data_IF_299975503409
#
_entry.id   IF_299975503409
#
_cell.length_a   1.000
_cell.length_b   1.000
_cell.length_c   1.000
_cell.angle_alpha   90.00
_cell.angle_beta   90.00
_cell.angle_gamma   90.00
#
_symmetry.space_group_name_H-M   'P 1'
#
loop_
_entity.id
_entity.type
_entity.pdbx_description
1 polymer ?
#
# COMPACT_ATOMS: atom_id res chain seq x y z
N UNK A 1 10.78 -11.31 -29.41
CA UNK A 1 9.75 -10.52 -28.86
C UNK A 1 10.21 -10.25 -27.40
N UNK A 2 10.29 -9.23 -26.77
CA UNK A 2 10.91 -9.07 -25.53
C UNK A 2 9.70 -9.34 -24.90
N UNK A 3 9.34 -10.09 -23.50
CA UNK A 3 8.29 -10.51 -22.71
C UNK A 3 8.54 -9.34 -22.17
N UNK A 4 6.68 -8.35 -22.44
CA UNK A 4 6.47 -7.46 -21.60
C UNK A 4 6.61 -7.93 -20.00
N UNK A 5 7.27 -6.72 -19.87
CA UNK A 5 7.22 -6.58 -18.03
C UNK A 5 6.07 -6.34 -17.62
N UNK A 6 5.68 -7.92 -16.40
CA UNK A 6 4.38 -8.21 -15.96
C UNK A 6 4.24 -6.71 -15.25
N UNK A 7 5.41 -6.12 -14.53
CA UNK A 7 4.88 -5.12 -14.03
C UNK A 7 4.40 -3.43 -14.66
N UNK A 8 4.84 -3.72 -16.10
CA UNK A 8 4.29 -2.64 -16.66
C UNK A 8 2.46 -2.20 -17.14
N UNK A 9 2.19 -3.19 -16.81
CA UNK A 9 0.61 -4.01 -16.76
C UNK A 9 0.36 -2.99 -15.39
N UNK A 10 0.76 -2.82 -14.45
CA UNK A 10 0.21 -1.99 -13.17
C UNK A 10 0.20 -0.60 -13.51
N UNK A 11 -1.20 0.11 -13.72
CA UNK A 11 -1.72 1.25 -13.98
C UNK A 11 -1.67 2.19 -12.58
N UNK A 12 -1.59 2.10 -11.36
CA UNK A 12 -1.42 2.67 -10.30
C UNK A 12 -1.60 1.70 -9.40
N UNK A 13 -0.72 2.23 -7.87
CA UNK A 13 -0.76 2.02 -6.50
C UNK A 13 -1.36 3.09 -5.52
N UNK A 14 -1.99 2.36 -4.48
CA UNK A 14 -2.57 3.48 -3.55
C UNK A 14 -1.65 3.14 -2.31
N UNK A 15 -2.06 4.53 -1.61
CA UNK A 15 -2.02 4.66 0.08
C UNK A 15 -3.07 5.29 0.85
N UNK A 16 -3.49 4.54 1.71
CA UNK A 16 -4.82 5.35 2.43
C UNK A 16 -4.02 5.94 3.82
N UNK A 17 -4.65 7.35 3.59
CA UNK A 17 -3.97 8.26 5.07
C UNK A 17 -4.98 8.88 5.33
N UNK A 18 -4.68 9.55 6.43
CA UNK A 18 -5.74 10.25 7.44
C UNK A 18 -5.29 11.96 6.55
N UNK A 19 -6.42 12.39 5.85
CA UNK A 19 -6.32 14.07 5.35
C UNK A 19 -5.56 15.02 6.08
N UNK A 20 -5.45 14.99 7.41
CA UNK A 20 -4.71 15.52 8.32
C UNK A 20 -3.05 15.52 7.98
N UNK A 21 -2.60 14.15 7.70
CA UNK A 21 -1.56 13.99 7.45
C UNK A 21 -0.78 14.40 5.86
N UNK A 22 -1.66 15.25 5.38
CA UNK A 22 -1.26 15.70 3.98
C UNK A 22 -0.30 16.25 4.30
N UNK A 23 -0.49 17.67 4.87
CA UNK A 23 0.18 18.50 5.27
C UNK A 23 1.75 18.10 5.39
N UNK A 24 1.87 17.37 6.63
CA UNK A 24 3.45 16.83 6.56
C UNK A 24 4.08 15.82 5.33
N UNK A 25 2.93 15.03 5.11
CA UNK A 25 3.71 14.36 3.59
C UNK A 25 4.43 15.43 2.61
N UNK A 26 3.83 16.81 2.30
CA UNK A 26 4.01 17.42 1.44
C UNK A 26 5.68 18.20 2.42
N UNK A 27 5.46 18.30 3.49
CA UNK A 27 6.67 19.04 4.25
C UNK A 27 7.65 18.11 4.40
N UNK A 28 8.17 16.84 4.00
CA UNK A 28 8.55 16.01 4.38
C UNK A 28 9.56 15.87 3.15
N UNK A 29 8.68 16.19 1.89
CA UNK A 29 8.78 15.51 0.49
C UNK A 29 8.88 13.90 0.34
N UNK A 30 8.48 13.13 1.34
CA UNK A 30 8.05 11.68 0.75
C UNK A 30 7.38 11.18 1.97
N UNK A 31 6.28 9.79 1.43
CA UNK A 31 5.77 9.18 2.75
C UNK A 31 6.57 8.15 3.31
N UNK A 32 6.84 8.67 4.48
CA UNK A 32 7.61 7.61 5.85
C UNK A 32 6.93 6.37 5.99
N UNK A 33 7.59 5.41 5.95
CA UNK A 33 7.36 4.25 7.19
C UNK A 33 7.11 4.49 8.45
N UNK A 34 6.36 3.43 9.10
CA UNK A 34 6.11 4.04 10.54
C UNK A 34 7.87 3.70 11.21
N UNK A 35 8.74 2.94 10.62
CA UNK A 35 10.02 3.25 11.45
C UNK A 35 10.88 4.35 10.85
N UNK A 36 10.81 5.08 10.33
CA UNK A 36 10.99 6.04 9.91
C UNK A 36 10.55 7.65 10.67
N UNK A 37 9.23 7.46 10.62
CA UNK A 37 8.41 8.27 11.28
C UNK A 37 8.95 8.57 12.75
N UNK A 38 8.85 7.68 13.26
CA UNK A 38 9.83 7.31 14.80
C UNK A 38 11.23 8.06 14.83
N UNK A 39 11.87 7.70 13.96
CA UNK A 39 13.48 7.67 14.25
C UNK A 39 13.42 8.96 13.75
N UNK A 40 12.81 9.58 12.55
CA UNK A 40 12.82 11.47 12.67
C UNK A 40 12.21 12.07 13.63
N UNK A 41 10.96 11.46 15.08
CA UNK A 41 10.72 12.05 16.01
C UNK A 41 9.25 12.73 15.62
N UNK A 42 8.87 11.60 14.68
CA UNK A 42 7.34 12.84 13.69
C UNK A 42 6.12 12.27 14.64
N UNK A 43 5.70 12.66 15.39
CA UNK A 43 4.85 12.24 16.58
C UNK A 43 3.01 12.60 16.20
N UNK A 44 2.85 13.77 15.66
CA UNK A 44 1.62 14.34 14.73
C UNK A 44 1.46 13.73 13.51
N UNK A 45 1.26 12.08 13.41
CA UNK A 45 0.92 11.35 12.33
C UNK A 45 0.16 10.32 12.55
N UNK A 46 -1.50 10.58 12.24
CA UNK A 46 -2.58 9.44 12.29
C UNK A 46 -2.14 7.98 11.24
N UNK A 47 -1.63 6.88 12.14
CA UNK A 47 -1.60 5.75 11.61
C UNK A 47 -3.16 5.03 11.17
N UNK A 48 -2.83 4.94 9.84
CA UNK A 48 -4.22 3.46 9.41
C UNK A 48 -4.59 2.37 10.12
N UNK A 49 -2.88 1.55 10.68
CA UNK A 49 -3.62 0.73 11.92
C UNK A 49 -3.53 0.74 13.06
N UNK A 50 -4.29 -0.01 13.34
CA UNK A 50 -4.59 -0.19 15.22
C UNK A 50 -3.50 -0.05 16.10
N UNK A 51 -3.61 -0.53 17.13
CA UNK A 51 -2.43 -0.66 17.84
C UNK A 51 -1.50 -2.00 17.90
N UNK A 52 -2.45 -3.10 17.49
CA UNK A 52 -2.08 -3.98 17.51
C UNK A 52 -1.61 -4.47 16.09
N UNK A 53 -2.09 -4.24 15.00
CA UNK A 53 -1.41 -4.19 13.83
C UNK A 53 0.02 -3.32 13.93
N UNK A 54 0.20 -1.85 14.19
CA UNK A 54 1.37 -1.60 14.35
C UNK A 54 2.35 -2.32 14.91
N UNK A 55 2.52 -3.12 16.31
CA UNK A 55 3.00 -3.74 17.26
C UNK A 55 3.46 -5.12 16.25
N UNK A 56 2.28 -5.84 15.48
CA UNK A 56 2.17 -6.81 14.50
C UNK A 56 3.34 -6.30 13.58
N UNK A 57 3.41 -5.20 12.92
CA UNK A 57 4.01 -4.63 11.96
C UNK A 57 5.31 -4.36 12.72
N UNK A 58 6.26 -3.99 13.79
CA UNK A 58 6.95 -3.78 13.90
C UNK A 58 7.35 -4.87 14.92
N UNK A 59 7.13 -6.30 14.95
CA UNK A 59 7.34 -7.64 15.75
C UNK A 59 8.16 -7.97 14.34
N UNK A 60 7.55 -8.34 13.25
CA UNK A 60 7.42 -9.27 11.95
C UNK A 60 8.39 -7.89 10.71
N UNK A 61 9.05 -6.80 11.36
CA UNK A 61 9.99 -5.81 10.52
C UNK A 61 9.41 -5.14 9.08
N UNK A 62 8.46 -5.04 9.28
CA UNK A 62 6.53 -4.77 8.23
C UNK A 62 6.86 -3.56 8.10
N UNK A 63 7.50 -2.75 9.30
CA UNK A 63 7.08 -1.15 9.81
C UNK A 63 7.82 -0.45 9.07
N UNK A 64 9.01 -1.07 8.58
CA UNK A 64 10.50 -0.41 8.09
C UNK A 64 9.91 -0.07 6.31
N UNK A 65 8.75 -0.96 6.08
CA UNK A 65 7.77 -0.34 4.28
C UNK A 65 6.89 0.38 5.15
N UNK A 66 6.46 1.16 3.33
CA UNK A 66 5.61 1.99 3.52
C UNK A 66 4.52 0.95 2.15
N UNK A 67 3.50 0.58 2.83
CA UNK A 67 2.60 -0.50 2.37
C UNK A 67 1.54 0.17 1.39
N UNK A 68 1.46 -0.31 -0.11
CA UNK A 68 0.90 0.43 -1.06
C UNK A 68 -0.39 -0.60 -1.75
N UNK A 69 -1.75 -0.71 -1.64
CA UNK A 69 -2.29 -1.25 -2.53
C UNK A 69 -2.43 -1.00 -3.68
N UNK A 70 -3.35 -2.21 -4.45
CA UNK A 70 -3.60 -2.54 -5.93
C UNK A 70 -4.97 -1.19 -6.17
N UNK A 71 -5.82 -1.10 -5.39
CA UNK A 71 -7.18 -0.72 -5.09
C UNK A 71 -7.13 0.54 -4.42
N UNK A 72 -8.32 1.39 -4.75
CA UNK A 72 -8.49 2.53 -3.61
C UNK A 72 -10.16 2.14 -2.93
N UNK A 73 -9.81 1.06 -2.55
CA UNK A 73 -11.34 0.27 -1.93
C UNK A 73 -10.95 -0.76 -0.37
N UNK A 74 -9.96 -0.06 0.19
CA UNK A 74 -8.94 -1.33 0.44
C UNK A 74 -10.07 -1.78 1.82
N UNK A 75 -10.06 -2.78 2.56
CA UNK A 75 -11.12 -3.00 3.43
C UNK A 75 -10.45 -2.61 4.64
N UNK A 76 -9.71 -2.41 4.87
CA UNK A 76 -9.05 -1.86 6.23
C UNK A 76 -9.76 -0.85 6.62
N UNK A 77 -9.90 0.25 5.50
CA UNK A 77 -10.28 1.71 5.66
C UNK A 77 -11.48 1.64 6.49
N UNK A 78 -12.28 0.63 6.01
CA UNK A 78 -13.95 0.57 6.58
C UNK A 78 -13.53 0.42 8.12
N UNK A 79 -13.02 -0.46 8.42
CA UNK A 79 -12.37 -0.12 9.78
C UNK A 79 -11.50 0.35 10.32
N UNK A 80 -10.66 0.99 9.86
CA UNK A 80 -10.47 2.21 10.42
C UNK A 80 -11.20 3.31 10.23
N UNK A 81 -12.15 3.38 9.61
CA UNK A 81 -13.51 4.95 10.15
C UNK A 81 -14.17 4.43 11.02
N UNK A 82 -14.51 2.91 11.18
CA UNK A 82 -15.60 2.30 11.94
C UNK A 82 -14.68 2.56 13.49
N UNK A 83 -13.52 2.42 13.97
CA UNK A 83 -12.80 2.71 14.69
C UNK A 83 -12.28 4.31 15.44
N UNK A 84 -13.20 4.97 14.75
CA UNK A 84 -12.21 6.66 14.61
C UNK A 84 -10.91 6.56 14.82
N UNK A 85 -9.86 5.73 13.98
CA UNK A 85 -8.79 5.96 13.94
C UNK A 85 -8.27 6.79 12.64
N UNK A 86 -9.57 6.92 11.33
CA UNK A 86 -9.22 7.82 10.45
C UNK A 86 -10.65 8.62 9.92
N UNK A 87 -10.41 9.82 10.05
CA UNK A 87 -11.31 10.87 10.08
C UNK A 87 -11.87 10.72 8.71
N UNK A 88 -10.70 11.66 8.31
CA UNK A 88 -11.00 11.64 6.00
C UNK A 88 -10.04 11.07 5.64
N UNK A 89 -10.43 10.09 5.56
CA UNK A 89 -9.38 9.14 4.38
C UNK A 89 -9.40 9.75 3.21
N UNK A 90 -8.27 9.73 2.88
CA UNK A 90 -7.52 10.06 1.45
C UNK A 90 -6.90 8.97 0.62
N UNK A 91 -6.93 8.69 -0.43
CA UNK A 91 -6.11 7.85 -1.07
C UNK A 91 -4.74 8.37 -1.74
N UNK A 92 -4.09 8.13 -1.53
CA UNK A 92 -2.91 8.65 -2.25
C UNK A 92 -2.70 8.06 -3.28
N UNK A 93 -2.61 8.21 -4.86
CA UNK A 93 -2.19 7.78 -6.16
C UNK A 93 -0.91 7.85 -5.89
N UNK A 94 -0.08 6.70 -6.65
CA UNK A 94 1.22 6.11 -6.20
C UNK A 94 1.81 6.16 -7.88
N UNK A 95 2.51 6.38 -8.03
CA UNK A 95 3.10 6.43 -9.71
C UNK A 95 4.04 5.14 -9.36
N UNK A 96 3.56 3.79 -10.71
CA UNK A 96 4.09 2.27 -10.64
C UNK A 96 5.85 2.32 -10.86
N UNK A 97 5.84 3.43 -11.02
CA UNK A 97 7.46 3.58 -11.12
C UNK A 97 8.44 3.39 -9.97
N UNK A 98 8.22 3.47 -9.13
CA UNK A 98 8.30 2.91 -7.18
C UNK A 98 8.38 1.38 -7.34
N UNK A 99 8.26 0.92 -8.27
CA UNK A 99 8.34 -0.78 -8.34
C UNK A 99 9.64 -1.26 -8.74
N UNK A 100 10.54 -0.19 -9.17
CA UNK A 100 11.92 -0.18 -9.65
C UNK A 100 12.88 0.35 -8.55
N UNK A 101 12.59 0.73 -7.67
CA UNK A 101 13.31 0.66 -6.70
C UNK A 101 14.06 -0.50 -5.68
N UNK A 102 15.05 -0.30 -5.18
CA UNK A 102 15.82 -1.16 -4.51
C UNK A 102 14.96 -1.45 -3.18
N UNK A 103 15.15 -3.34 -3.36
CA UNK A 103 14.62 -3.67 -2.16
C UNK A 103 12.86 -3.55 -2.14
N UNK A 104 12.50 -3.23 -2.85
CA UNK A 104 10.69 -3.01 -3.39
C UNK A 104 10.32 -4.95 -2.89
N UNK A 105 9.30 -5.08 -2.59
CA UNK A 105 8.65 -6.75 -1.77
C UNK A 105 7.09 -6.40 -2.53
N UNK A 106 6.85 -7.56 -2.27
CA UNK A 106 5.75 -8.48 -2.77
C UNK A 106 4.83 -8.96 -0.99
N UNK A 107 3.78 -8.57 -0.97
CA UNK A 107 3.14 -9.69 -0.09
C UNK A 107 2.18 -10.28 -0.80
N UNK A 108 1.63 -11.82 -0.64
CA UNK A 108 0.59 -12.16 -1.06
C UNK A 108 -0.90 -12.32 -0.18
N UNK A 109 -0.66 -10.92 0.75
CA UNK A 109 -2.02 -10.69 1.73
C UNK A 109 -1.49 -9.36 2.22
N UNK A 110 -1.99 -9.53 3.60
CA UNK A 110 -1.89 -8.90 4.54
C UNK A 110 -0.11 -8.46 5.17
N UNK A 111 0.67 -8.20 5.02
CA UNK A 111 1.93 -8.88 5.16
C UNK A 111 2.22 -8.72 6.63
N UNK A 112 1.52 -8.55 7.38
CA UNK A 112 2.04 -8.30 9.32
C UNK A 112 0.95 -9.84 9.40
N UNK A 113 0.36 -10.67 8.45
CA UNK A 113 -0.10 -12.14 9.11
C UNK A 113 1.02 -13.36 9.32
N UNK A 114 0.51 -14.30 9.75
CA UNK A 114 1.72 -15.62 9.96
C UNK A 114 1.28 -16.09 8.64
N UNK A 115 1.80 -16.47 8.10
CA UNK A 115 1.67 -17.23 6.81
C UNK A 115 1.69 -17.04 5.66
N UNK A 116 1.89 -15.46 5.72
CA UNK A 116 1.72 -14.52 4.29
C UNK A 116 2.96 -14.67 3.44
N UNK A 117 3.26 -15.18 2.32
CA UNK A 117 4.48 -14.88 1.69
C UNK A 117 4.91 -13.68 0.99
N UNK A 118 6.13 -13.51 1.55
CA UNK A 118 6.70 -11.98 0.93
C UNK A 118 8.16 -12.05 0.23
N UNK A 119 7.50 -11.52 -1.10
CA UNK A 119 8.95 -12.28 -2.17
C UNK A 119 9.67 -10.79 -2.76
N UNK A 120 10.52 -10.80 -3.12
CA UNK A 120 11.01 -9.82 -4.18
C UNK A 120 9.74 -9.20 -5.21
N UNK A 121 10.12 -8.19 -5.68
CA UNK A 121 8.70 -7.54 -6.74
C UNK A 121 8.82 -8.47 -8.25
N UNK A 122 10.24 -8.65 -8.48
CA UNK A 122 10.56 -9.34 -9.54
C UNK A 122 9.55 -11.00 -9.33
N UNK A 123 10.12 -11.54 -8.51
CA UNK A 123 9.36 -13.01 -8.60
C UNK A 123 7.43 -12.76 -8.24
N UNK A 124 7.34 -12.11 -8.01
CA UNK A 124 5.70 -11.36 -7.42
C UNK A 124 4.34 -12.37 -8.90
N UNK A 125 3.48 -13.13 -8.11
CA UNK A 125 2.71 -13.67 -9.00
C UNK A 125 1.08 -13.24 -8.71
N UNK A 126 1.21 -11.62 -9.37
CA UNK A 126 -0.08 -10.56 -9.56
C UNK A 126 -0.93 -10.96 -9.94
N UNK A 127 -2.26 -11.14 -9.53
CA UNK A 127 -3.27 -11.63 -10.55
C UNK A 127 -4.20 -10.33 -11.13
N UNK A 128 -3.18 -9.70 -12.15
CA UNK A 128 -3.75 -8.53 -12.94
C UNK A 128 -4.93 -8.20 -13.54
N UNK A 129 -5.49 -9.44 -13.90
CA UNK A 129 -7.00 -10.26 -14.80
C UNK A 129 -7.90 -9.78 -13.87
N UNK A 130 -7.98 -9.98 -12.67
CA UNK A 130 -8.95 -9.85 -11.62
C UNK A 130 -8.97 -8.43 -10.88
N UNK A 131 -7.78 -7.93 -11.11
CA UNK A 131 -7.99 -6.52 -10.54
C UNK A 131 -7.90 -5.34 -12.04
N UNK A 132 -7.66 -5.55 -12.87
CA UNK A 132 -7.97 -4.54 -14.39
C UNK A 132 -8.91 -5.11 -15.08
N UNK A 133 -9.21 -6.40 -15.12
CA UNK A 133 -10.24 -6.94 -16.25
C UNK A 133 -11.42 -6.99 -15.91
N UNK A 134 -12.61 -6.73 -16.93
CA UNK A 134 -14.03 -6.85 -16.18
C UNK A 134 -14.22 -8.36 -16.22
N UNK A 135 -14.87 -8.92 -15.15
CA UNK A 135 -14.73 -9.89 -14.49
C UNK A 135 -16.45 -10.49 -14.66
N UNK A 136 -16.85 -11.92 -14.77
CA UNK A 136 -17.84 -11.87 -13.83
C UNK A 136 -18.07 -12.32 -12.30
N UNK A 137 -18.36 -11.15 -11.70
CA UNK A 137 -18.11 -11.21 -10.37
C UNK A 137 -19.19 -11.99 -9.79
N UNK A 138 -20.37 -12.48 -10.22
CA UNK A 138 -21.15 -13.65 -10.04
C UNK A 138 -20.61 -14.79 -9.47
N UNK A 139 -20.00 -15.20 -10.44
CA UNK A 139 -18.72 -16.41 -10.69
C UNK A 139 -18.34 -16.31 -8.74
N UNK A 140 -18.36 -17.54 -7.86
CA UNK A 140 -17.29 -17.55 -6.75
C UNK A 140 -15.79 -17.93 -6.55
N UNK A 141 -15.36 -18.05 -7.85
CA UNK A 141 -14.05 -18.31 -7.95
C UNK A 141 -13.45 -17.33 -8.54
N UNK A 142 -14.16 -16.49 -9.43
CA UNK A 142 -13.79 -14.96 -9.63
C UNK A 142 -13.70 -14.09 -8.24
N UNK A 143 -14.90 -14.07 -7.86
CA UNK A 143 -14.79 -13.35 -6.62
C UNK A 143 -13.61 -13.92 -5.42
N UNK A 144 -13.31 -14.95 -5.27
CA UNK A 144 -12.43 -15.37 -4.42
C UNK A 144 -11.17 -14.51 -4.54
N UNK A 145 -10.88 -14.97 -6.07
CA UNK A 145 -9.98 -14.12 -6.57
C UNK A 145 -9.67 -13.03 -6.15
N UNK A 146 -10.25 -11.85 -6.56
CA UNK A 146 -10.75 -10.65 -6.47
C UNK A 146 -10.48 -10.51 -4.69
N UNK A 147 -11.19 -10.87 -3.82
CA UNK A 147 -10.91 -10.81 -2.70
C UNK A 147 -9.39 -10.92 -1.94
N UNK A 148 -8.92 -11.99 -2.23
CA UNK A 148 -7.28 -12.37 -2.18
C UNK A 148 -6.46 -11.25 -2.49
N UNK A 149 -6.55 -10.91 -4.02
CA UNK A 149 -5.81 -10.10 -4.82
C UNK A 149 -5.95 -8.33 -4.35
N UNK A 150 -7.13 -8.32 -3.56
CA UNK A 150 -7.61 -6.84 -2.75
C UNK A 150 -6.64 -6.43 -1.19
N UNK A 151 -6.33 -7.93 -0.67
CA UNK A 151 -5.44 -7.81 0.45
C UNK A 151 -4.28 -7.97 0.31
N UNK A 152 -3.32 -8.31 -1.11
CA UNK A 152 -2.04 -7.97 -1.68
C UNK A 152 -1.00 -6.74 -1.38
N UNK A 153 0.05 -6.76 -0.97
CA UNK A 153 0.44 -5.37 -0.88
C UNK A 153 2.21 -5.33 -1.50
N UNK A 154 2.06 -3.77 -2.10
CA UNK A 154 3.78 -3.67 -2.45
C UNK A 154 3.74 -3.00 -1.00
N UNK A 155 5.12 -3.11 -0.79
CA UNK A 155 6.12 -2.71 0.26
C UNK A 155 7.19 -1.94 -0.49
N UNK A 156 7.28 -0.78 0.18
CA UNK A 156 8.17 -0.09 -0.36
C UNK A 156 9.61 0.27 0.71
N UNK A 157 10.65 0.10 1.08
CA UNK A 157 11.29 0.34 2.08
C UNK A 157 11.57 1.78 2.04
N UNK A 158 11.36 1.93 3.52
CA UNK A 158 11.54 3.17 4.08
C UNK A 158 10.72 4.59 3.80
N UNK A 159 10.49 4.81 2.37
CA UNK A 159 9.66 6.10 2.07
C UNK A 159 9.25 5.77 0.64
N UNK A 160 8.09 6.93 0.22
CA UNK A 160 7.71 6.99 -1.26
C UNK A 160 8.12 8.05 -1.45
N UNK A 161 9.13 8.76 -2.62
CA UNK A 161 9.93 9.93 -3.00
C UNK A 161 8.56 10.93 -3.04
N UNK A 162 8.62 12.06 -2.86
CA UNK A 162 7.65 12.82 -3.77
C UNK A 162 7.37 12.77 -5.12
N UNK A 163 7.97 12.80 -5.48
CA UNK A 163 7.97 12.49 -7.13
C UNK A 163 7.11 11.00 -7.70
N UNK A 164 6.88 10.21 -7.02
CA UNK A 164 5.94 9.01 -7.18
C UNK A 164 4.59 9.76 -6.93
N UNK A 165 4.63 10.62 -6.52
CA UNK A 165 3.03 11.12 -5.54
C UNK A 165 2.54 12.32 -6.32
N UNK A 166 3.36 13.43 -6.94
CA UNK A 166 3.29 15.10 -7.09
C UNK A 166 2.08 14.73 -7.94
N UNK A 167 1.95 13.91 -9.11
CA UNK A 167 0.95 14.10 -10.45
C UNK A 167 -0.56 13.97 -9.75
N UNK A 168 -0.53 12.95 -8.53
CA UNK A 168 -1.93 13.11 -8.01
C UNK A 168 -2.38 13.45 -6.77
N UNK A 169 -1.17 14.59 -6.15
CA UNK A 169 -1.16 14.68 -4.40
C UNK A 169 -2.21 15.99 -4.76
N UNK A 170 -3.14 15.63 -3.73
CA UNK A 170 -4.55 16.88 -3.66
C UNK A 170 -4.19 17.84 -3.20
N UNK A 171 -4.52 19.00 -3.89
CA UNK A 171 -4.03 19.96 -4.04
C UNK A 171 -4.77 20.83 -2.92
N UNK A 172 -4.20 21.50 -1.94
CA UNK A 172 -5.01 21.47 -0.57
C UNK A 172 -5.77 23.09 -0.77
#
# INVERSE_FOLDING_TARGET
>A
MALSDPLSSILYLYHFTDASNLQTIREMGSLFSSAMLRRRGIKDFRPGGNQWSLNADAKSGMDRYVHLCFIDRHPMVHVAKQEGRLERVVYLRVDPGVLRLDGVRYSAGVSNKTGIEVCDIRDAKIDLEVLYERMNWSDPGVYARRRAAEKCEILVPDHVPMKYLEKYFPHG
#
